data_IF_982926590680
#
_entry.id   IF_982926590680
#
_cell.length_a   1.000
_cell.length_b   1.000
_cell.length_c   1.000
_cell.angle_alpha   90.00
_cell.angle_beta   90.00
_cell.angle_gamma   90.00
#
_symmetry.space_group_name_H-M   'P 1'
#
loop_
_entity.id
_entity.type
_entity.pdbx_description
1 polymer ?
#
# COMPACT_ATOMS: atom_id res chain seq x y z
N UNK A 1 -13.77 -19.30 -2.46
CA UNK A 1 -13.41 -20.44 -1.80
C UNK A 1 -12.62 -20.32 -0.47
N UNK A 2 -11.33 -19.50 -0.69
CA UNK A 2 -10.96 -18.93 0.93
C UNK A 2 -11.63 -18.84 1.91
N UNK A 3 -12.40 -17.56 1.94
CA UNK A 3 -13.35 -17.25 2.94
C UNK A 3 -14.04 -18.02 3.42
N UNK A 4 -14.69 -19.09 2.88
CA UNK A 4 -15.48 -20.12 3.06
C UNK A 4 -14.72 -21.04 4.41
N UNK A 5 -13.55 -20.97 4.40
CA UNK A 5 -12.72 -21.74 5.66
C UNK A 5 -12.06 -20.62 6.50
N UNK A 6 -12.34 -19.39 6.72
CA UNK A 6 -12.09 -18.16 7.63
C UNK A 6 -12.86 -18.86 9.02
N UNK A 7 -12.48 -19.32 10.07
CA UNK A 7 -12.83 -19.16 11.58
C UNK A 7 -13.72 -18.30 11.75
N UNK A 8 -14.86 -18.61 11.77
CA UNK A 8 -16.12 -17.74 12.49
C UNK A 8 -15.65 -17.19 14.63
N UNK A 9 -14.87 -17.66 14.70
CA UNK A 9 -14.13 -17.82 16.07
C UNK A 9 -13.79 -16.46 15.99
N UNK A 10 -13.00 -16.24 14.91
CA UNK A 10 -11.54 -14.91 15.26
C UNK A 10 -12.99 -13.60 14.98
N UNK A 11 -13.83 -13.59 14.91
CA UNK A 11 -14.90 -12.54 14.51
C UNK A 11 -15.75 -11.84 15.83
N UNK A 12 -14.92 -11.80 16.74
CA UNK A 12 -15.35 -11.47 17.93
C UNK A 12 -15.04 -10.10 18.46
N UNK A 13 -14.33 -9.44 17.44
CA UNK A 13 -14.38 -7.83 17.26
C UNK A 13 -15.05 -6.82 15.93
N UNK A 14 -14.39 -6.06 16.67
CA UNK A 14 -15.57 -5.19 15.55
C UNK A 14 -14.47 -4.61 14.34
N UNK A 15 -13.90 -4.97 13.64
CA UNK A 15 -12.83 -5.42 12.12
C UNK A 15 -13.49 -4.89 11.15
N UNK A 16 -12.76 -3.87 10.47
CA UNK A 16 -13.92 -3.61 9.44
C UNK A 16 -12.44 -3.64 8.46
N UNK A 17 -12.71 -3.84 7.13
CA UNK A 17 -11.47 -4.50 5.70
C UNK A 17 -12.28 -3.62 4.64
N UNK A 18 -11.31 -2.92 3.87
CA UNK A 18 -11.45 -2.09 2.60
C UNK A 18 -10.95 -3.10 1.60
N UNK A 19 -11.41 -3.79 0.60
CA UNK A 19 -10.99 -4.33 -0.61
C UNK A 19 -10.67 -3.49 -2.08
N UNK A 20 -9.89 -2.98 -2.16
CA UNK A 20 -9.56 -2.38 -3.69
C UNK A 20 -8.79 -3.16 -4.04
N UNK A 21 -9.33 -3.24 -6.20
CA UNK A 21 -8.55 -3.71 -6.80
C UNK A 21 -7.11 -2.44 -7.09
N UNK A 22 -6.24 -3.37 -6.94
CA UNK A 22 -4.28 -2.68 -6.81
C UNK A 22 -4.20 -2.57 -8.31
N UNK A 23 -3.51 -1.97 -8.84
CA UNK A 23 -2.87 -1.69 -9.94
C UNK A 23 -1.96 -0.21 -10.51
N UNK A 24 -0.56 0.00 -10.76
CA UNK A 24 -0.20 0.97 -11.17
C UNK A 24 -0.46 1.10 -12.54
N UNK A 25 -1.39 2.45 -13.36
CA UNK A 25 -0.96 3.04 -13.99
C UNK A 25 0.35 2.97 -14.86
N UNK A 26 1.56 3.43 -14.29
CA UNK A 26 2.84 3.52 -14.74
C UNK A 26 2.93 2.21 -14.64
N UNK A 27 2.92 0.71 -14.66
CA UNK A 27 3.21 -0.42 -14.91
C UNK A 27 4.39 -0.90 -13.72
N UNK A 28 3.63 -0.86 -12.33
CA UNK A 28 4.32 -1.21 -11.10
C UNK A 28 3.78 -3.26 -11.43
N UNK A 29 4.60 -4.37 -11.79
CA UNK A 29 4.73 -5.45 -12.08
C UNK A 29 4.84 -5.74 -10.38
N UNK A 30 3.35 -6.67 -9.36
CA UNK A 30 4.02 -6.38 -8.48
C UNK A 30 4.82 -7.71 -7.73
N UNK A 31 6.42 -7.53 -7.36
CA UNK A 31 7.29 -7.71 -7.27
C UNK A 31 7.50 -8.57 -5.94
N UNK A 32 6.12 -9.36 -5.60
CA UNK A 32 6.27 -9.89 -4.02
C UNK A 32 6.19 -11.39 -4.47
N UNK A 33 7.05 -11.99 -3.97
CA UNK A 33 7.51 -13.51 -3.33
C UNK A 33 8.97 -14.15 -3.33
N UNK A 34 9.02 -14.56 -4.40
CA UNK A 34 10.33 -15.47 -5.12
C UNK A 34 11.71 -14.74 -5.18
N UNK A 35 11.31 -13.38 -6.21
CA UNK A 35 12.49 -13.20 -6.67
C UNK A 35 12.80 -11.73 -5.94
N UNK A 36 12.93 -11.20 -5.13
CA UNK A 36 13.31 -9.83 -4.42
C UNK A 36 14.50 -9.68 -3.75
N UNK A 37 15.19 -9.58 -3.63
CA UNK A 37 16.93 -9.88 -2.78
C UNK A 37 16.18 -9.38 -1.20
N UNK A 38 17.17 -10.69 -0.83
CA UNK A 38 16.81 -10.31 0.48
C UNK A 38 17.35 -9.05 1.07
N UNK A 39 16.80 -9.18 2.35
CA UNK A 39 16.76 -7.53 3.08
C UNK A 39 18.39 -7.43 3.59
N UNK A 40 19.36 -6.63 3.14
CA UNK A 40 20.71 -6.43 3.24
C UNK A 40 20.45 -6.10 4.83
N UNK A 41 21.81 -6.48 5.61
CA UNK A 41 22.08 -6.11 6.73
C UNK A 41 21.30 -4.77 7.44
N UNK A 42 20.94 -4.46 8.37
CA UNK A 42 20.77 -3.34 9.14
C UNK A 42 19.51 -2.60 8.01
N UNK A 43 18.63 -3.06 6.77
CA UNK A 43 17.62 -2.57 6.39
C UNK A 43 16.56 -3.45 7.00
N UNK A 44 15.37 -2.29 6.59
CA UNK A 44 14.05 -2.31 7.35
C UNK A 44 13.06 -2.23 6.41
N UNK A 45 12.16 -2.86 6.49
CA UNK A 45 11.33 -2.36 5.61
C UNK A 45 10.09 -1.01 5.76
N UNK A 46 9.86 -0.35 4.76
CA UNK A 46 8.86 0.70 5.29
C UNK A 46 7.69 0.66 3.97
N UNK A 47 6.10 0.90 4.65
CA UNK A 47 5.23 1.12 3.60
C UNK A 47 5.20 2.91 3.18
N UNK A 48 4.82 3.18 2.11
CA UNK A 48 4.33 4.70 1.99
C UNK A 48 3.08 4.73 1.56
N UNK A 49 2.19 5.68 2.43
CA UNK A 49 0.68 5.47 1.83
C UNK A 49 0.57 6.82 1.18
N UNK A 50 0.19 6.83 0.39
CA UNK A 50 -0.14 7.98 0.00
C UNK A 50 -1.56 8.59 -0.21
N UNK A 51 -2.01 9.45 0.25
CA UNK A 51 -3.70 9.97 0.61
C UNK A 51 -3.77 10.32 -0.71
N UNK A 52 -5.30 9.88 -0.84
CA UNK A 52 -5.95 10.15 -2.33
C UNK A 52 -6.62 11.82 -1.90
N UNK A 53 -6.43 12.52 -3.27
CA UNK A 53 -6.86 13.57 -3.28
C UNK A 53 -8.44 13.54 -4.32
N UNK A 54 -8.82 14.53 -4.31
CA UNK A 54 -9.89 14.99 -5.38
C UNK A 54 -10.00 14.14 -6.77
N UNK A 55 -9.16 13.96 -7.11
CA UNK A 55 -8.50 13.82 -8.63
C UNK A 55 -8.44 12.37 -8.78
N UNK A 56 -7.69 11.75 -7.88
CA UNK A 56 -7.70 10.48 -7.72
C UNK A 56 -8.70 9.71 -7.13
N UNK A 57 -9.90 9.86 -6.12
CA UNK A 57 -10.98 9.77 -6.19
C UNK A 57 -12.36 10.29 -7.75
N UNK A 58 -11.75 11.27 -8.42
CA UNK A 58 -12.74 11.42 -9.74
C UNK A 58 -12.26 10.26 -10.93
N UNK A 59 -10.67 9.25 -10.38
CA UNK A 59 -10.52 8.43 -11.74
C UNK A 59 -9.75 9.26 -12.68
N UNK A 60 -9.10 10.25 -12.10
CA UNK A 60 -8.86 11.34 -12.85
C UNK A 60 -6.95 10.85 -12.97
N UNK A 61 -6.28 10.04 -13.82
CA UNK A 61 -5.39 9.68 -14.23
C UNK A 61 -4.00 10.81 -14.31
N UNK A 62 -2.77 10.93 -13.57
CA UNK A 62 -2.27 11.62 -14.40
C UNK A 62 -1.34 11.31 -15.99
N UNK A 63 -1.05 12.49 -16.71
CA UNK A 63 -0.56 12.79 -17.73
C UNK A 63 0.31 11.18 -18.16
N UNK A 64 0.33 10.98 -19.39
CA UNK A 64 1.68 9.88 -19.84
C UNK A 64 3.50 10.13 -19.34
N UNK A 65 3.08 11.91 -19.16
CA UNK A 65 4.85 12.44 -18.52
C UNK A 65 4.74 12.18 -17.59
N UNK A 66 3.73 12.14 -16.47
CA UNK A 66 4.50 12.01 -15.25
C UNK A 66 4.16 10.30 -14.62
N UNK A 67 3.07 9.55 -15.64
CA UNK A 67 3.28 8.53 -15.60
C UNK A 67 4.47 7.29 -16.07
N UNK A 68 5.04 8.04 -17.31
CA UNK A 68 6.63 7.87 -17.55
C UNK A 68 7.61 7.96 -16.24
N UNK A 69 7.80 9.00 -15.73
CA UNK A 69 8.94 9.50 -14.46
C UNK A 69 8.72 8.59 -13.43
N UNK A 70 7.21 8.34 -13.16
CA UNK A 70 6.75 7.46 -12.08
C UNK A 70 7.36 6.32 -12.38
N UNK A 71 7.05 5.42 -13.65
CA UNK A 71 7.46 4.19 -13.81
C UNK A 71 9.03 4.23 -14.17
N UNK A 72 9.89 5.17 -14.58
CA UNK A 72 10.91 4.85 -14.37
C UNK A 72 12.01 4.89 -13.08
N UNK A 73 11.14 5.87 -12.15
CA UNK A 73 12.05 6.10 -10.59
C UNK A 73 11.61 4.61 -10.15
N UNK A 74 10.42 3.99 -10.30
CA UNK A 74 10.02 2.75 -10.12
C UNK A 74 11.01 1.56 -10.63
N UNK A 75 11.15 1.57 -11.44
CA UNK A 75 11.92 0.67 -12.18
C UNK A 75 13.12 0.58 -11.62
N UNK A 76 13.76 2.23 -11.64
CA UNK A 76 15.35 2.37 -10.93
C UNK A 76 15.86 1.82 -9.46
N UNK A 77 14.38 2.07 -8.91
CA UNK A 77 14.36 2.08 -7.37
C UNK A 77 14.30 -0.01 -7.11
N UNK A 78 13.35 -0.84 -8.22
CA UNK A 78 12.98 -2.14 -8.32
C UNK A 78 14.71 -2.90 -8.23
N UNK A 79 15.45 -2.05 -9.77
CA UNK A 79 16.92 -2.70 -10.17
C UNK A 79 17.62 -2.19 -9.11
N UNK A 80 17.61 -1.20 -8.20
CA UNK A 80 18.73 -1.28 -7.12
C UNK A 80 17.99 -1.97 -5.81
N UNK A 81 16.52 -2.48 -5.93
CA UNK A 81 16.99 -3.53 -5.02
C UNK A 81 16.12 -2.83 -3.47
N UNK A 82 15.58 -1.17 -3.97
CA UNK A 82 14.84 -0.24 -2.71
C UNK A 82 13.43 -0.69 -3.04
N UNK A 83 12.77 -0.73 -3.92
CA UNK A 83 11.60 -0.99 -4.06
C UNK A 83 10.91 -2.36 -4.36
N UNK A 84 10.54 -2.92 -2.78
CA UNK A 84 10.19 -4.13 -3.01
C UNK A 84 8.68 -4.97 -3.43
N UNK A 85 7.52 -3.69 -3.80
CA UNK A 85 6.37 -3.47 -4.20
C UNK A 85 5.65 -1.78 -3.84
N UNK A 86 4.54 -2.13 -5.00
CA UNK A 86 3.78 -0.68 -4.82
C UNK A 86 2.81 -0.96 -5.71
N UNK A 87 1.76 -0.23 -5.75
CA UNK A 87 0.46 0.04 -6.22
C UNK A 87 -0.32 1.06 -6.43
N UNK A 88 -1.21 1.55 -7.61
CA UNK A 88 -2.29 2.62 -7.33
C UNK A 88 -3.16 1.35 -6.80
N UNK A 89 -4.17 2.48 -6.17
CA UNK A 89 -5.60 1.90 -5.68
C UNK A 89 -6.60 2.87 -6.70
N UNK A 90 -7.60 1.99 -7.12
CA UNK A 90 -8.99 3.06 -8.18
C UNK A 90 -9.72 3.35 -6.99
N UNK A 91 -10.63 4.33 -7.45
CA UNK A 91 -11.16 5.06 -6.87
C UNK A 91 -11.54 4.34 -5.33
N UNK A 92 -12.11 5.30 -4.49
CA UNK A 92 -12.90 4.43 -3.24
C UNK A 92 -14.15 3.97 -4.00
N UNK A 93 -14.74 4.73 -4.73
CA UNK A 93 -16.46 3.76 -5.52
C UNK A 93 -16.22 2.59 -6.00
N UNK A 94 -14.92 2.25 -6.16
CA UNK A 94 -14.71 0.74 -6.62
C UNK A 94 -14.80 -0.24 -5.71
N UNK A 95 -14.73 -0.06 -4.74
CA UNK A 95 -13.91 -0.69 -3.25
C UNK A 95 -15.38 -1.65 -3.22
N UNK A 96 -15.04 -2.73 -1.90
CA UNK A 96 -15.74 -3.27 -1.40
C UNK A 96 -15.37 -3.56 0.04
N UNK A 97 -16.49 -3.21 1.16
CA UNK A 97 -16.15 -3.28 2.17
C UNK A 97 -16.40 -4.68 3.39
N UNK A 98 -16.20 -4.99 4.23
CA UNK A 98 -16.19 -5.94 4.53
C UNK A 98 -16.17 -5.50 6.30
N UNK A 99 -17.38 -6.31 7.10
CA UNK A 99 -17.02 -5.82 8.83
C UNK A 99 -17.41 -7.21 9.57
N UNK A 100 -16.61 -7.11 9.94
CA UNK A 100 -16.93 -8.56 11.30
C UNK A 100 -17.61 -8.20 12.15
N UNK A 101 -18.56 -8.82 12.51
CA UNK A 101 -19.11 -8.25 14.09
C UNK A 101 -20.11 -9.52 14.42
N UNK A 102 -19.82 -9.93 15.86
CA UNK A 102 -20.60 -11.35 16.64
C UNK A 102 -20.45 -12.59 15.80
N UNK A 103 -19.25 -12.62 15.45
CA UNK A 103 -19.30 -13.80 14.46
C UNK A 103 -19.64 -14.15 13.00
N UNK A 104 -19.95 -13.16 12.86
CA UNK A 104 -20.52 -12.96 11.15
C UNK A 104 -19.93 -12.05 10.56
N UNK A 105 -19.88 -12.56 9.26
CA UNK A 105 -18.93 -11.02 8.41
C UNK A 105 -20.14 -10.42 7.28
N UNK A 106 -20.76 -9.16 6.76
CA UNK A 106 -21.22 -8.58 6.08
C UNK A 106 -20.31 -7.87 4.82
N UNK A 107 -20.82 -7.87 3.70
CA UNK A 107 -20.02 -6.98 2.69
C UNK A 107 -21.19 -6.47 2.46
N UNK A 108 -20.53 -4.86 2.05
CA UNK A 108 -21.05 -3.90 1.86
C UNK A 108 -20.40 -3.32 0.94
N UNK A 109 -20.88 -2.59 -0.23
CA UNK A 109 -20.65 -2.15 -1.30
C UNK A 109 -19.94 -0.52 -1.08
N UNK A 110 -19.17 0.07 -1.90
CA UNK A 110 -19.01 1.50 -2.04
C UNK A 110 -18.02 1.45 -0.61
N UNK A 111 -17.64 2.86 -0.59
CA UNK A 111 -16.56 3.81 0.35
C UNK A 111 -17.09 3.87 1.84
N UNK A 112 -16.00 4.03 2.78
CA UNK A 112 -16.45 4.18 4.00
C UNK A 112 -17.17 5.43 4.01
N UNK A 113 -18.38 5.52 4.50
CA UNK A 113 -19.51 6.28 4.85
C UNK A 113 -18.57 7.70 5.62
N UNK A 114 -17.73 7.18 6.24
CA UNK A 114 -17.13 8.47 7.01
C UNK A 114 -15.54 8.46 7.29
N UNK A 115 -14.77 7.75 6.16
CA UNK A 115 -13.37 8.20 6.35
C UNK A 115 -13.34 9.35 5.55
N UNK A 116 -12.44 10.35 6.45
CA UNK A 116 -11.87 11.25 6.32
C UNK A 116 -10.80 11.25 5.06
N UNK A 117 -9.74 10.11 4.95
CA UNK A 117 -8.82 10.19 4.83
C UNK A 117 -8.72 8.86 3.88
N UNK A 118 -8.90 8.77 2.20
CA UNK A 118 -8.48 7.77 1.97
C UNK A 118 -7.15 7.66 1.53
N UNK A 119 -7.01 6.49 0.36
CA UNK A 119 -5.61 6.16 -0.04
C UNK A 119 -6.08 5.88 -1.70
N UNK A 120 -5.08 6.68 -2.44
CA UNK A 120 -4.77 6.51 -3.50
C UNK A 120 -3.80 5.47 -4.20
N UNK A 121 -2.68 4.54 -3.08
CA UNK A 121 -1.47 4.20 -3.62
C UNK A 121 -0.46 3.50 -2.28
N UNK A 122 0.36 2.87 -2.88
CA UNK A 122 1.33 2.71 -1.56
C UNK A 122 2.50 2.14 -2.27
N UNK A 123 3.61 2.28 -1.53
CA UNK A 123 5.14 1.60 -1.99
C UNK A 123 5.74 1.00 -1.00
N UNK A 124 6.29 -0.32 -0.56
CA UNK A 124 6.67 -1.28 0.42
C UNK A 124 8.15 -0.42 -0.52
N UNK A 125 9.14 0.13 0.26
CA UNK A 125 10.72 -0.19 0.49
C UNK A 125 11.23 -0.87 1.36
N UNK A 126 12.58 -1.11 0.82
CA UNK A 126 13.92 -1.15 2.30
C UNK A 126 15.01 0.21 2.09
N UNK A 127 14.94 0.19 3.23
CA UNK A 127 15.90 1.58 3.49
C UNK A 127 16.78 0.66 4.74
N UNK A 128 17.58 2.29 5.26
CA UNK A 128 18.61 1.94 6.17
C UNK A 128 18.01 2.37 7.66
N UNK A 129 17.13 3.18 7.77
CA UNK A 129 16.47 4.26 8.19
C UNK A 129 15.12 5.04 8.12
N UNK A 130 14.17 5.36 9.17
CA UNK A 130 13.07 6.45 8.54
C UNK A 130 13.87 7.63 7.86
N UNK A 131 14.69 8.00 7.87
CA UNK A 131 15.53 9.22 7.71
C UNK A 131 15.29 8.57 5.76
N UNK A 132 16.03 7.63 5.83
CA UNK A 132 16.35 7.45 4.35
C UNK A 132 15.24 7.31 3.68
N UNK A 133 13.87 6.39 4.16
CA UNK A 133 12.63 6.38 3.51
C UNK A 133 12.15 7.68 3.48
N UNK A 134 12.29 8.53 4.28
CA UNK A 134 12.04 10.06 3.75
C UNK A 134 12.51 10.48 2.74
N UNK A 135 13.76 10.33 2.73
CA UNK A 135 14.82 10.92 1.88
C UNK A 135 14.09 10.64 0.23
N UNK A 136 13.82 9.24 -0.03
CA UNK A 136 13.37 8.46 -1.30
C UNK A 136 11.80 9.27 -1.16
N UNK A 137 11.05 9.40 -0.21
CA UNK A 137 9.95 9.88 -0.80
C UNK A 137 9.84 11.47 -1.26
N UNK A 138 10.93 12.01 -1.20
CA UNK A 138 11.26 13.43 -0.91
C UNK A 138 12.11 13.59 -2.69
N UNK A 139 12.22 11.96 -3.03
CA UNK A 139 12.76 12.05 -4.48
C UNK A 139 11.61 11.92 -5.80
N UNK A 140 10.73 11.13 -5.02
CA UNK A 140 10.04 10.21 -5.54
C UNK A 140 8.94 11.51 -6.41
N UNK A 141 8.61 11.11 -8.02
CA UNK A 141 8.06 11.96 -9.03
C UNK A 141 6.49 12.12 -8.58
N UNK A 142 6.54 12.42 -7.14
CA UNK A 142 4.78 12.16 -7.19
C UNK A 142 3.90 12.99 -7.87
N UNK A 143 2.70 12.70 -8.43
CA UNK A 143 1.97 13.30 -9.74
C UNK A 143 1.34 14.71 -9.00
N UNK A 144 1.50 15.88 -9.55
CA UNK A 144 0.93 16.92 -9.29
C UNK A 144 1.15 17.61 -7.88
N UNK A 145 2.40 17.32 -7.15
CA UNK A 145 2.96 18.14 -6.73
C UNK A 145 3.30 19.43 -6.47
N UNK A 146 3.53 20.38 -7.59
CA UNK A 146 3.74 21.49 -8.40
C UNK A 146 2.53 22.03 -8.28
N UNK A 147 0.93 21.97 -8.06
CA UNK A 147 0.50 22.18 -8.46
C UNK A 147 -1.29 22.58 -7.48
N UNK A 148 -0.62 20.84 -6.39
CA UNK A 148 -1.89 20.28 -5.08
C UNK A 148 -0.92 19.82 -4.14
N UNK A 149 -1.58 19.58 -3.10
CA UNK A 149 -0.81 19.42 -1.87
C UNK A 149 -0.59 17.42 -2.30
N UNK A 150 -0.04 17.04 -1.68
CA UNK A 150 0.53 15.58 -1.62
C UNK A 150 1.10 15.27 -0.59
N UNK A 151 -0.02 14.34 0.56
CA UNK A 151 0.45 13.61 1.78
C UNK A 151 0.88 12.38 1.70
N UNK A 152 1.70 12.29 1.97
CA UNK A 152 2.32 10.46 2.31
C UNK A 152 2.83 10.34 3.57
N UNK A 153 2.10 9.01 4.49
CA UNK A 153 2.36 8.60 5.64
C UNK A 153 3.19 7.71 5.34
N UNK A 154 4.16 7.69 6.31
CA UNK A 154 5.70 6.61 6.05
C UNK A 154 5.63 5.94 7.29
N UNK A 155 5.24 4.26 7.45
CA UNK A 155 5.17 3.91 8.23
C UNK A 155 6.70 2.56 8.27
N UNK A 156 7.01 2.22 9.32
CA UNK A 156 8.20 0.91 9.71
C UNK A 156 7.02 -0.09 9.38
N UNK A 157 7.09 -1.42 8.84
CA UNK A 157 6.52 -2.72 8.84
C UNK A 157 7.54 -3.40 9.76
N UNK A 158 6.24 -4.45 10.73
CA UNK A 158 7.12 -5.22 11.77
C UNK A 158 7.38 -6.46 10.29
N UNK A 159 8.49 -6.64 11.11
CA UNK A 159 9.09 -8.17 10.21
C UNK A 159 8.75 -9.68 11.76
N UNK A 160 9.36 -10.34 11.03
CA UNK A 160 9.02 -11.74 12.18
C UNK A 160 10.15 -11.48 13.50
N UNK A 161 11.30 -10.67 13.51
CA UNK A 161 12.38 -10.92 14.34
C UNK A 161 11.95 -9.97 15.49
N UNK A 162 10.39 -9.29 15.13
CA UNK A 162 10.55 -8.68 15.97
C UNK A 162 9.23 -8.76 17.04
N UNK A 163 8.91 -10.25 16.74
CA UNK A 163 8.00 -10.97 17.61
C UNK A 163 8.52 -12.04 18.18
N UNK A 164 10.16 -12.73 18.21
CA UNK A 164 10.53 -13.19 18.89
C UNK A 164 10.48 -14.83 17.95
N UNK A 165 10.85 -15.48 17.65
CA UNK A 165 10.69 -17.40 17.23
C UNK A 165 10.01 -17.80 18.90
N UNK A 166 8.57 -17.77 18.52
CA UNK A 166 8.22 -18.74 19.65
C UNK A 166 7.85 -20.15 19.02
N UNK A 167 9.24 -21.08 18.87
CA UNK A 167 9.14 -22.59 19.19
C UNK A 167 9.05 -22.84 20.55
N UNK A 168 7.38 -22.52 21.10
CA UNK A 168 6.63 -23.23 22.09
C UNK A 168 5.31 -23.37 21.15
N UNK A 169 4.75 -24.90 20.88
CA UNK A 169 3.69 -25.27 21.00
C UNK A 169 3.42 -26.48 20.59
#
# INVERSE_FOLDING_TARGET
EWLKRWPQEDADGNTSLEIREGGCPGGLRGVAGEGAPPLPEGFRRFMILLKANDRAEAGIVPDSQWLGRMAQHNDEAVKAGVLLMGEGLKPSASASRMKFARGKPSVIDGPFAEAKELLAGFWIIQARSLQAAVDWALAYPFPFRDTEEVEVEIRLLYEAADFGTSTDR
#
